data_IF_160854321679
#
_entry.id   IF_160854321679
#
_cell.length_a   1.000
_cell.length_b   1.000
_cell.length_c   1.000
_cell.angle_alpha   90.00
_cell.angle_beta   90.00
_cell.angle_gamma   90.00
#
_symmetry.space_group_name_H-M   'P 1'
#
loop_
_entity.id
_entity.type
_entity.pdbx_description
1 polymer ?
#
# COMPACT_ATOMS: atom_id res chain seq x y z
N UNK A 1 24.34 -10.12 5.39
CA UNK A 1 23.65 -9.37 5.43
C UNK A 1 24.61 -8.20 5.63
N UNK A 2 24.87 -7.66 5.59
CA UNK A 2 25.34 -6.71 5.71
C UNK A 2 25.60 -5.02 5.39
N UNK A 3 26.41 -4.74 4.65
CA UNK A 3 26.99 -3.20 4.47
C UNK A 3 26.68 -3.05 3.29
N UNK A 4 25.97 -3.96 2.33
CA UNK A 4 25.94 -3.45 1.25
C UNK A 4 24.56 -2.46 0.50
N UNK A 5 24.59 -1.86 -0.54
CA UNK A 5 23.58 -1.13 -0.45
C UNK A 5 23.36 -2.02 -1.85
N UNK A 6 21.43 -2.38 -1.94
CA UNK A 6 20.73 -3.36 -2.24
C UNK A 6 20.02 -2.17 -3.51
N UNK A 7 19.67 -2.42 -4.96
CA UNK A 7 19.15 -1.93 -5.73
C UNK A 7 17.97 -3.34 -6.24
N UNK A 8 16.37 -2.03 -6.48
CA UNK A 8 15.14 -3.15 -6.89
C UNK A 8 14.59 -1.96 -7.69
N UNK A 9 14.36 -3.34 -9.20
CA UNK A 9 13.32 -2.35 -9.80
C UNK A 9 12.13 -2.82 -9.95
N UNK A 10 11.13 -1.56 -9.93
CA UNK A 10 9.95 -2.53 -10.39
C UNK A 10 9.51 -3.27 -11.48
N UNK A 11 9.87 -3.20 -12.87
CA UNK A 11 9.77 -3.90 -13.71
C UNK A 11 10.22 -5.60 -13.19
N UNK A 12 11.46 -5.63 -12.44
CA UNK A 12 11.84 -6.68 -12.10
C UNK A 12 11.50 -7.70 -11.17
N UNK A 13 10.66 -7.04 -10.56
CA UNK A 13 9.82 -7.77 -9.42
C UNK A 13 8.49 -8.41 -9.90
N UNK A 14 7.82 -9.18 -9.37
CA UNK A 14 6.31 -9.95 -9.16
C UNK A 14 5.54 -9.02 -9.02
N UNK A 15 4.54 -8.88 -9.98
CA UNK A 15 3.45 -8.45 -9.34
C UNK A 15 2.46 -8.85 -8.63
N UNK A 16 2.12 -8.65 -7.11
CA UNK A 16 1.31 -9.16 -6.56
C UNK A 16 -0.05 -8.89 -6.28
N UNK A 17 -1.28 -9.71 -7.31
CA UNK A 17 -2.46 -9.03 -6.63
C UNK A 17 -3.28 -9.16 -5.77
N UNK A 18 -3.33 -8.16 -5.30
CA UNK A 18 -3.98 -7.93 -3.42
C UNK A 18 -5.55 -8.16 -3.85
N UNK A 19 -5.97 -7.84 -4.88
CA UNK A 19 -7.72 -8.09 -5.46
C UNK A 19 -7.33 -8.16 -6.71
N UNK A 20 -7.55 -9.21 -7.17
CA UNK A 20 -7.81 -9.66 -8.28
C UNK A 20 -8.24 -8.81 -9.65
N UNK A 21 -7.49 -8.26 -10.49
CA UNK A 21 -8.39 -7.40 -11.78
C UNK A 21 -8.17 -6.00 -11.06
N UNK A 22 -8.39 -5.65 -9.59
CA UNK A 22 -8.83 -4.30 -9.14
C UNK A 22 -7.67 -3.70 -8.21
N UNK A 23 -6.68 -4.31 -7.87
CA UNK A 23 -5.22 -3.63 -7.12
C UNK A 23 -4.10 -4.85 -7.01
N UNK A 24 -2.99 -4.21 -7.34
CA UNK A 24 -2.44 -4.97 -7.50
C UNK A 24 -0.70 -4.76 -6.57
N UNK A 25 0.18 -5.16 -6.32
CA UNK A 25 1.47 -4.35 -5.75
C UNK A 25 2.80 -4.93 -6.01
N UNK A 26 3.86 -3.99 -6.21
CA UNK A 26 5.43 -4.47 -6.40
C UNK A 26 6.18 -4.45 -5.13
N UNK A 27 6.64 -5.06 -5.05
CA UNK A 27 7.08 -5.71 -3.41
C UNK A 27 8.55 -5.24 -3.88
N UNK A 28 8.99 -3.85 -3.69
CA UNK A 28 10.59 -3.51 -4.62
C UNK A 28 11.30 -3.78 -2.79
N UNK A 29 10.92 -3.73 -1.69
CA UNK A 29 12.01 -4.17 0.13
C UNK A 29 11.08 -5.10 0.40
N UNK A 30 12.26 -6.17 0.77
CA UNK A 30 11.02 -7.07 2.01
C UNK A 30 12.54 -7.50 2.58
N UNK A 31 12.23 -8.39 3.71
CA UNK A 31 12.55 -9.41 4.25
C UNK A 31 13.36 -10.08 3.97
N UNK A 32 12.86 -11.07 3.13
CA UNK A 32 12.58 -11.86 2.25
C UNK A 32 14.47 -11.65 1.23
N UNK A 33 13.80 -10.77 0.88
CA UNK A 33 15.24 -10.51 -0.44
C UNK A 33 16.48 -9.79 0.32
N UNK A 34 15.77 -8.30 1.13
CA UNK A 34 16.89 -7.72 1.23
C UNK A 34 16.97 -7.75 2.99
N UNK A 35 16.37 -8.47 3.47
CA UNK A 35 16.87 -8.63 4.96
C UNK A 35 16.57 -7.16 5.96
N UNK A 36 15.35 -6.43 5.35
CA UNK A 36 15.13 -5.68 5.60
C UNK A 36 14.13 -5.86 7.32
N UNK A 37 13.87 -4.65 8.02
CA UNK A 37 12.67 -4.71 9.02
C UNK A 37 11.22 -4.58 8.57
N UNK A 38 11.31 -4.20 7.51
CA UNK A 38 10.27 -2.88 6.85
C UNK A 38 10.07 -3.26 5.43
N UNK A 39 8.68 -3.57 4.61
CA UNK A 39 8.92 -3.61 3.37
C UNK A 39 8.38 -2.24 2.68
N UNK A 40 8.63 -2.20 1.24
CA UNK A 40 8.76 -0.88 1.12
C UNK A 40 7.73 -1.37 -0.73
N UNK A 41 6.73 -0.99 -1.05
CA UNK A 41 5.80 -1.62 -1.86
C UNK A 41 5.62 -0.41 -3.20
N UNK A 42 4.71 -0.40 -4.33
CA UNK A 42 4.13 0.29 -5.18
C UNK A 42 2.95 -0.03 -5.19
N UNK A 43 1.77 -0.33 -5.14
CA UNK A 43 0.26 -0.29 -5.25
C UNK A 43 -0.49 0.51 -6.23
N UNK A 44 -1.36 -0.12 -7.53
CA UNK A 44 -2.06 0.11 -7.93
C UNK A 44 -2.99 0.06 -7.76
N UNK A 45 -4.10 0.65 -7.93
CA UNK A 45 -6.02 0.30 -8.37
C UNK A 45 -6.19 0.99 -9.62
N UNK A 46 -7.57 -0.04 -10.04
CA UNK A 46 -7.81 0.52 -11.39
C UNK A 46 -8.75 1.73 -10.91
N UNK A 47 -9.34 2.22 -11.75
CA UNK A 47 -10.57 3.54 -11.68
C UNK A 47 -11.97 2.69 -11.42
N UNK A 48 -11.96 3.52 -10.29
CA UNK A 48 -13.91 3.28 -9.47
C UNK A 48 -13.60 2.05 -8.31
N UNK A 49 -12.61 1.41 -8.15
CA UNK A 49 -12.50 0.49 -7.21
C UNK A 49 -13.25 0.62 -5.61
N UNK A 50 -13.71 -0.10 -5.37
CA UNK A 50 -14.70 0.18 -4.54
C UNK A 50 -14.29 -0.92 -3.24
N UNK A 51 -13.71 -0.31 -1.94
CA UNK A 51 -13.33 -1.53 -0.86
C UNK A 51 -13.53 -1.16 0.43
N UNK A 52 -13.69 -1.97 1.37
CA UNK A 52 -13.29 -1.77 2.82
C UNK A 52 -11.57 -2.36 2.87
N UNK A 53 -10.77 -1.15 3.78
CA UNK A 53 -9.36 -2.10 4.12
C UNK A 53 -9.60 -2.05 5.30
N UNK A 54 -8.86 -3.16 6.16
CA UNK A 54 -9.34 -3.30 7.62
C UNK A 54 -7.31 -3.81 7.96
N UNK A 55 -6.83 -3.49 9.13
CA UNK A 55 -5.80 -3.45 9.77
C UNK A 55 -5.75 -5.22 9.62
N UNK A 56 -4.52 -5.64 9.92
CA UNK A 56 -4.65 -6.78 10.56
C UNK A 56 -4.06 -6.89 11.82
N UNK A 57 -3.73 -6.04 12.34
CA UNK A 57 -3.52 -6.13 13.93
C UNK A 57 -1.65 -6.41 14.35
N UNK A 58 -0.84 -6.27 13.07
CA UNK A 58 0.30 -6.53 13.04
C UNK A 58 1.51 -5.59 12.45
N UNK A 59 0.79 -5.58 11.26
CA UNK A 59 1.52 -4.04 10.63
C UNK A 59 0.92 -2.79 10.58
N UNK A 60 2.29 -1.96 10.64
CA UNK A 60 1.97 -0.27 11.04
C UNK A 60 2.13 -0.15 9.87
N UNK A 61 1.67 0.72 8.88
CA UNK A 61 1.65 1.21 7.52
C UNK A 61 1.47 2.66 7.38
N UNK A 62 2.46 3.50 6.30
CA UNK A 62 2.66 4.55 5.70
C UNK A 62 2.36 4.66 3.98
N UNK A 63 0.95 5.22 4.02
CA UNK A 63 1.02 5.42 2.40
C UNK A 63 1.18 7.09 2.26
N UNK A 64 1.86 6.71 0.72
CA UNK A 64 1.89 8.02 0.30
C UNK A 64 1.51 8.11 -1.59
N UNK A 65 0.61 9.05 -1.44
CA UNK A 65 0.09 8.98 -2.86
C UNK A 65 0.59 9.59 -4.04
N UNK A 66 1.02 9.12 -5.01
CA UNK A 66 1.59 9.26 -6.28
C UNK A 66 1.13 9.71 -7.38
N UNK A 67 -0.32 9.04 -7.81
CA UNK A 67 -0.79 9.28 -8.83
C UNK A 67 -2.21 9.02 -8.70
N UNK A 68 -3.13 9.90 -9.04
CA UNK A 68 -4.69 9.71 -8.83
C UNK A 68 -5.28 10.31 -7.69
N UNK A 69 -6.54 10.09 -6.98
CA UNK A 69 -7.75 9.99 -6.54
C UNK A 69 -8.13 9.30 -5.97
N UNK A 70 -8.59 8.93 -4.28
CA UNK A 70 -9.90 8.26 -3.73
C UNK A 70 -10.60 9.19 -2.79
N UNK A 71 -11.39 8.66 -2.46
CA UNK A 71 -12.53 8.97 -1.28
C UNK A 71 -12.02 8.02 -0.10
N UNK A 72 -11.75 8.54 1.13
CA UNK A 72 -11.46 7.80 2.17
C UNK A 72 -12.54 8.08 3.49
N UNK A 73 -13.00 7.45 3.84
CA UNK A 73 -13.87 7.48 4.66
C UNK A 73 -13.63 6.28 6.33
N UNK A 74 -12.71 7.17 7.35
CA UNK A 74 -12.68 6.47 8.18
C UNK A 74 -13.68 6.52 9.15
N UNK A 75 -13.85 4.24 9.15
CA UNK A 75 -15.14 3.92 9.50
C UNK A 75 -15.04 3.80 11.39
N UNK A 76 -14.69 4.67 11.98
CA UNK A 76 -14.06 4.71 13.44
C UNK A 76 -15.20 6.02 13.97
N UNK A 77 -14.64 6.98 12.90
CA UNK A 77 -14.96 7.99 13.41
C UNK A 77 -15.65 8.89 12.11
N UNK A 78 -16.44 8.28 11.42
CA UNK A 78 -17.15 8.74 9.78
C UNK A 78 -16.69 9.83 9.03
N UNK A 79 -15.61 9.99 9.70
CA UNK A 79 -14.85 11.64 8.54
C UNK A 79 -14.31 10.99 7.15
N UNK A 80 -14.75 11.95 6.24
CA UNK A 80 -14.01 11.45 4.86
C UNK A 80 -12.94 12.62 4.60
N UNK A 81 -12.32 12.28 3.57
CA UNK A 81 -11.29 13.04 3.04
C UNK A 81 -11.05 12.71 1.41
N UNK A 82 -10.25 13.44 0.77
CA UNK A 82 -9.78 13.11 -0.76
C UNK A 82 -8.53 12.78 -0.30
N UNK A 83 -7.79 11.78 -0.42
CA UNK A 83 -6.58 11.29 -0.91
C UNK A 83 -6.00 11.59 -1.96
N UNK A 84 -4.80 12.11 -2.24
CA UNK A 84 -4.64 12.65 -3.34
C UNK A 84 -2.97 12.86 -3.68
N UNK A 85 -2.16 13.27 -4.65
CA UNK A 85 -0.72 13.40 -4.91
C UNK A 85 -0.38 14.07 -3.73
N UNK A 86 0.67 13.54 -3.47
CA UNK A 86 1.12 14.47 -2.08
C UNK A 86 0.74 14.44 -0.91
N UNK A 87 -0.30 13.69 -0.52
CA UNK A 87 -0.70 13.26 0.89
C UNK A 87 -0.35 12.29 1.88
N UNK A 88 -0.13 12.01 2.39
CA UNK A 88 0.36 10.87 3.13
C UNK A 88 -0.45 10.51 4.21
N UNK A 89 -1.16 9.16 4.57
CA UNK A 89 -1.69 8.72 6.03
C UNK A 89 -0.81 7.92 6.70
N UNK A 90 -1.04 7.55 8.10
CA UNK A 90 -0.75 6.62 8.91
C UNK A 90 -1.75 5.72 9.12
N UNK A 91 -1.41 4.48 8.93
CA UNK A 91 -2.29 3.50 9.75
C UNK A 91 -1.94 2.77 10.36
N UNK A 92 -2.10 3.13 11.97
CA UNK A 92 -2.00 1.90 12.96
C UNK A 92 -2.45 0.30 12.80
N UNK A 93 -1.73 -0.58 13.63
CA UNK A 93 -1.98 -2.19 13.33
C UNK A 93 -3.53 -2.41 13.40
N UNK A 94 -4.59 -1.73 13.57
CA UNK A 94 -6.08 -1.55 13.81
C UNK A 94 -6.34 -0.21 13.04
N UNK A 95 -7.25 -0.28 12.06
CA UNK A 95 -7.97 0.09 11.34
C UNK A 95 -9.23 -0.13 10.36
N UNK A 96 -10.00 0.83 10.03
CA UNK A 96 -10.84 0.47 8.84
C UNK A 96 -11.35 1.63 8.09
N UNK A 97 -11.29 1.58 7.11
CA UNK A 97 -11.65 2.70 6.35
C UNK A 97 -12.58 1.93 4.55
N UNK A 98 -13.32 3.32 4.26
CA UNK A 98 -14.22 2.59 3.29
C UNK A 98 -13.35 3.79 2.02
N UNK A 99 -12.61 2.83 0.86
CA UNK A 99 -11.53 3.02 0.31
C UNK A 99 -12.29 3.00 -1.49
N UNK A 100 -12.86 4.48 -2.07
CA UNK A 100 -13.46 4.34 -3.48
C UNK A 100 -12.28 5.76 -3.86
N UNK A 101 -11.85 4.29 -4.73
CA UNK A 101 -10.78 4.88 -5.91
C UNK A 101 -11.73 5.76 -6.99
N UNK A 102 -10.35 6.83 -7.37
CA UNK A 102 -11.36 7.89 -8.36
C UNK A 102 -11.31 7.54 -9.95
N UNK A 103 -11.81 8.30 -10.87
CA UNK A 103 -11.56 7.94 -12.28
C UNK A 103 -10.36 8.06 -12.63
N UNK A 104 -9.49 8.38 -12.18
CA UNK A 104 -7.96 8.18 -12.75
C UNK A 104 -6.87 6.93 -12.17
N UNK A 105 -8.05 6.21 -11.54
CA UNK A 105 -6.99 5.02 -10.23
C UNK A 105 -6.41 5.78 -9.50
N UNK A 106 -5.22 4.98 -8.94
CA UNK A 106 -4.60 5.57 -7.46
C UNK A 106 -3.42 4.38 -7.59
N UNK A 107 -2.06 5.44 -7.70
CA UNK A 107 -0.83 4.39 -7.44
C UNK A 107 -0.05 5.07 -6.19
N UNK A 108 0.23 4.51 -5.03
CA UNK A 108 0.64 4.53 -4.12
C UNK A 108 2.16 4.39 -3.67
N UNK A 109 2.78 5.17 -2.64
CA UNK A 109 3.85 4.24 -2.10
C UNK A 109 3.99 3.44 -0.41
N UNK A 110 3.57 2.72 -0.33
CA UNK A 110 3.58 1.72 0.98
C UNK A 110 4.79 0.97 1.57
N UNK A 111 4.46 1.95 2.78
CA UNK A 111 6.05 1.17 3.76
C UNK A 111 5.30 0.55 4.66
N UNK A 112 5.65 -1.19 5.32
CA UNK A 112 4.88 -1.77 6.43
C UNK A 112 5.95 -2.24 7.00
N UNK A 113 5.74 -2.19 8.16
CA UNK A 113 6.50 -2.49 9.49
C UNK A 113 5.88 -3.67 10.24
N UNK A 114 6.30 -5.28 10.68
CA UNK A 114 7.09 -5.73 9.71
C UNK A 114 6.97 -5.44 8.41
N UNK A 115 8.10 -6.18 7.83
CA UNK A 115 7.66 -6.87 6.26
C UNK A 115 6.62 -7.01 5.84
N UNK A 116 6.19 -6.48 5.18
CA UNK A 116 5.19 -7.57 4.37
C UNK A 116 5.77 -8.46 3.28
N UNK A 117 5.67 -9.76 2.80
CA UNK A 117 6.26 -10.85 1.95
C UNK A 117 5.18 -10.51 0.59
N UNK A 118 6.03 -11.10 -0.12
CA UNK A 118 5.30 -11.08 -1.52
C UNK A 118 4.42 -11.75 -1.73
N UNK A 119 3.99 -12.98 -1.18
CA UNK A 119 3.25 -14.10 -0.52
C UNK A 119 2.37 -13.49 -0.01
N UNK A 120 2.05 -12.46 0.81
CA UNK A 120 1.09 -11.74 1.46
C UNK A 120 0.21 -11.28 1.18
N UNK A 121 -0.82 -11.57 1.34
CA UNK A 121 -2.24 -10.09 0.74
C UNK A 121 -2.87 -9.82 1.68
#
# INVERSE_FOLDING_TARGET
MGDKIMWSRQEDVERVWVHEGYEFSHRLITKRHQGSSFSFHITTYVPFFDTIVEGDGVHEVVLYCLHGWSNQKDLSDGRERIFKPGDAMYLPVKYRYHHVIGDAGLVIAVCCTPSREPLEV
#
